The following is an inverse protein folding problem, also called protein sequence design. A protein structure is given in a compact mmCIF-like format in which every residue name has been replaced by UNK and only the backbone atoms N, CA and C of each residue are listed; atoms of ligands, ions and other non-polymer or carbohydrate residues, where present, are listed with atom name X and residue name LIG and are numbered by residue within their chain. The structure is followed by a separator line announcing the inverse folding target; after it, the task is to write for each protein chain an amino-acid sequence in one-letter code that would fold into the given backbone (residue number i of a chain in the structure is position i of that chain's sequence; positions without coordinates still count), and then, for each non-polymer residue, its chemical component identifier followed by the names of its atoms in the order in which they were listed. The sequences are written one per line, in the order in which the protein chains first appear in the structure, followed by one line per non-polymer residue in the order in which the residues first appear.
data_IF_395241886783
#
_entry.id   IF_395241886783
#
_cell.length_a   1.000
_cell.length_b   1.000
_cell.length_c   1.000
_cell.angle_alpha   90.00
_cell.angle_beta   90.00
_cell.angle_gamma   90.00
#
_symmetry.space_group_name_H-M   'P 1'
#
loop_
_entity.id
_entity.type
_entity.pdbx_description
1 polymer ?
#
# COMPACT_ATOMS: atom_id res chain seq x y z
N UNK A 1 -4.75 12.30 -10.93
CA UNK A 1 -4.09 12.06 -12.22
C UNK A 1 -4.68 12.63 -13.22
N UNK A 2 -4.08 12.83 -14.52
CA UNK A 2 -4.72 13.99 -15.96
C UNK A 2 -3.45 14.91 -15.83
N UNK A 3 -3.25 15.68 -14.05
CA UNK A 3 -2.45 16.73 -14.13
C UNK A 3 -1.14 16.29 -14.55
N UNK A 4 -0.18 15.30 -14.43
CA UNK A 4 0.85 15.26 -14.63
C UNK A 4 1.16 13.46 -15.34
N UNK A 5 2.51 13.18 -16.02
CA UNK A 5 2.38 11.67 -16.33
C UNK A 5 3.19 10.70 -15.47
N UNK A 6 2.89 9.68 -15.37
CA UNK A 6 3.63 8.56 -15.14
C UNK A 6 4.71 8.74 -15.77
N UNK A 7 5.85 7.84 -14.71
CA UNK A 7 7.00 7.61 -15.91
C UNK A 7 7.00 5.70 -15.84
N UNK A 8 7.70 5.21 -17.16
CA UNK A 8 7.91 3.67 -16.72
C UNK A 8 9.35 3.29 -16.42
N UNK A 9 8.60 2.64 -15.15
CA UNK A 9 9.86 2.60 -13.99
C UNK A 9 11.04 1.49 -14.77
N UNK A 10 10.61 0.37 -15.96
CA UNK A 10 11.61 -0.53 -16.79
C UNK A 10 12.44 0.02 -18.19
N UNK A 11 11.05 0.88 -18.79
CA UNK A 11 12.26 1.17 -19.66
C UNK A 11 13.00 2.96 -19.55
N UNK A 12 12.14 3.54 -18.79
CA UNK A 12 13.10 4.81 -18.71
C UNK A 12 13.91 4.58 -17.21
N UNK A 13 14.25 3.85 -16.62
CA UNK A 13 15.01 3.69 -15.28
C UNK A 13 15.95 4.74 -15.10
N UNK A 14 16.53 4.51 -16.45
CA UNK A 14 18.28 5.56 -16.25
C UNK A 14 17.71 6.88 -15.90
N UNK A 15 16.75 7.63 -15.90
CA UNK A 15 16.11 8.59 -15.34
C UNK A 15 15.78 8.77 -13.67
N UNK A 16 15.93 7.41 -12.97
CA UNK A 16 15.32 7.23 -11.43
C UNK A 16 16.38 6.83 -10.82
N UNK A 17 16.33 7.38 -9.79
CA UNK A 17 17.73 6.87 -8.35
C UNK A 17 16.78 6.68 -7.18
N UNK A 18 17.65 5.68 -6.70
CA UNK A 18 17.40 5.36 -5.39
C UNK A 18 18.23 5.75 -4.82
N UNK A 19 19.59 6.77 -4.86
CA UNK A 19 20.38 7.16 -4.37
C UNK A 19 20.01 7.85 -3.04
N UNK A 20 20.63 7.73 -1.68
CA UNK A 20 20.25 8.25 -0.95
C UNK A 20 21.03 8.45 0.07
N UNK A 21 21.21 9.55 0.58
CA UNK A 21 22.32 10.31 1.18
C UNK A 21 22.23 10.48 2.80
N UNK A 22 23.42 10.42 3.35
CA UNK A 22 23.43 10.37 5.21
C UNK A 22 24.25 11.08 5.84
N UNK A 23 24.00 12.52 6.39
CA UNK A 23 24.54 13.30 6.94
C UNK A 23 23.69 14.75 7.07
N UNK A 24 24.12 15.89 7.75
CA UNK A 24 23.88 16.95 7.80
C UNK A 24 23.83 18.00 6.46
N UNK A 25 22.28 18.56 6.46
CA UNK A 25 21.88 19.09 5.27
C UNK A 25 22.54 20.22 5.45
N UNK A 26 23.61 21.07 4.37
CA UNK A 26 24.46 21.92 4.56
C UNK A 26 22.99 23.22 4.31
N UNK A 27 23.84 24.39 4.59
CA UNK A 27 23.72 25.72 3.75
C UNK A 27 23.20 25.96 2.60
N UNK A 28 21.86 25.71 1.54
CA UNK A 28 21.83 25.91 0.50
C UNK A 28 22.19 26.88 -0.35
N UNK A 29 22.87 28.08 0.22
CA UNK A 29 23.35 29.17 0.09
C UNK A 29 25.08 29.75 -0.17
N UNK A 30 25.79 28.63 0.08
CA UNK A 30 26.71 28.29 1.07
C UNK A 30 27.84 27.49 0.04
N UNK A 31 28.69 27.86 -0.87
CA UNK A 31 29.01 26.21 -1.48
C UNK A 31 30.73 26.39 -0.50
N UNK A 32 30.41 25.28 0.81
CA UNK A 32 31.61 24.53 1.66
C UNK A 32 31.79 23.00 1.41
N UNK A 33 32.78 23.01 1.41
CA UNK A 33 33.36 21.39 1.46
C UNK A 33 32.72 20.55 2.41
N UNK A 34 32.06 21.12 3.18
CA UNK A 34 31.83 20.41 4.85
C UNK A 34 30.13 19.89 4.17
N UNK A 35 29.52 20.41 2.71
CA UNK A 35 28.30 19.90 2.88
C UNK A 35 28.54 18.71 1.97
N UNK A 36 29.54 18.52 1.41
CA UNK A 36 30.20 17.24 0.62
C UNK A 36 29.80 16.23 1.65
N UNK A 37 30.78 16.42 2.91
CA UNK A 37 30.65 15.26 4.05
C UNK A 37 29.37 14.95 4.29
N UNK A 38 28.88 13.77 3.16
CA UNK A 38 27.86 13.05 3.04
C UNK A 38 28.18 11.01 3.09
N UNK A 39 27.67 10.08 3.63
CA UNK A 39 27.61 8.67 3.22
C UNK A 39 26.58 8.43 2.27
N UNK A 40 27.05 8.09 1.07
CA UNK A 40 25.81 7.67 -0.16
C UNK A 40 25.81 6.43 -0.12
N UNK A 41 24.66 6.51 -0.19
CA UNK A 41 24.03 4.79 -0.39
C UNK A 41 23.19 4.85 -1.50
N UNK A 42 24.04 3.61 -2.43
CA UNK A 42 22.71 3.41 -3.68
C UNK A 42 21.69 3.05 -3.42
N UNK A 43 20.84 2.99 -2.41
CA UNK A 43 19.07 2.58 -1.89
C UNK A 43 19.12 3.10 -0.39
N UNK A 44 18.19 3.30 -0.74
CA UNK A 44 17.68 3.35 0.99
C UNK A 44 17.79 2.04 2.11
N UNK A 45 17.23 0.57 1.20
CA UNK A 45 17.23 -0.41 1.75
C UNK A 45 18.72 -0.94 1.93
N UNK A 46 18.37 -0.99 3.70
CA UNK A 46 19.55 -1.73 4.23
C UNK A 46 19.91 -2.63 4.49
N UNK A 47 21.49 -3.93 4.06
CA UNK A 47 21.41 -4.96 4.77
C UNK A 47 22.29 -5.05 6.55
N UNK A 48 22.21 -5.81 7.54
CA UNK A 48 22.59 -5.84 8.57
C UNK A 48 24.27 -5.14 8.66
N UNK A 49 25.37 -5.26 7.09
CA UNK A 49 26.26 -5.35 7.46
C UNK A 49 26.69 -3.36 7.28
N UNK A 50 25.49 -3.53 6.04
CA UNK A 50 25.25 -1.91 5.99
C UNK A 50 25.05 -0.42 7.07
N UNK A 51 24.34 -0.85 8.05
CA UNK A 51 23.89 -0.63 9.24
C UNK A 51 24.65 -0.30 10.12
N UNK A 52 25.03 -1.64 10.49
CA UNK A 52 26.21 -1.60 11.57
C UNK A 52 27.11 -0.87 11.22
N UNK A 53 28.41 -0.81 9.85
CA UNK A 53 28.67 0.09 9.18
C UNK A 53 28.25 1.19 9.45
N UNK A 54 27.25 2.03 9.17
CA UNK A 54 26.81 3.10 9.28
C UNK A 54 26.59 3.70 10.72
N UNK A 55 26.45 2.97 11.54
CA UNK A 55 26.67 3.16 13.40
C UNK A 55 27.74 2.93 13.66
N UNK A 56 29.02 2.41 12.96
CA UNK A 56 30.19 1.97 13.34
C UNK A 56 31.29 3.86 12.99
N UNK A 57 30.35 4.33 12.06
CA UNK A 57 31.41 5.25 11.29
C UNK A 57 31.66 6.60 11.94
N UNK A 58 33.16 6.76 12.04
CA UNK A 58 33.70 7.62 12.65
C UNK A 58 33.51 9.16 12.38
N UNK A 59 33.22 9.09 10.88
CA UNK A 59 32.30 10.20 10.80
C UNK A 59 30.83 10.93 10.93
N UNK A 60 30.69 10.03 11.36
CA UNK A 60 29.18 10.80 12.44
C UNK A 60 29.37 10.88 13.58
N UNK A 61 30.78 10.61 14.00
CA UNK A 61 30.99 10.71 15.65
C UNK A 61 30.51 9.87 16.24
N UNK A 62 30.71 9.22 17.81
CA UNK A 62 29.96 8.51 18.35
C UNK A 62 28.42 9.22 18.69
N UNK A 63 27.92 9.49 17.84
CA UNK A 63 26.71 10.81 17.94
C UNK A 63 25.71 10.28 17.39
N UNK A 64 25.13 8.66 17.24
CA UNK A 64 24.06 8.61 17.14
C UNK A 64 23.07 7.86 18.46
N UNK A 65 21.84 8.00 18.30
CA UNK A 65 21.13 8.27 19.74
C UNK A 65 20.28 7.29 18.55
N UNK A 66 20.16 5.80 19.69
CA UNK A 66 19.19 4.35 19.45
C UNK A 66 17.78 5.05 20.34
N UNK A 67 16.29 5.07 20.00
CA UNK A 67 15.45 4.74 20.45
C UNK A 67 14.75 3.76 20.27
N UNK A 68 14.93 2.82 21.26
CA UNK A 68 13.89 1.59 21.55
C UNK A 68 12.73 2.61 21.45
N UNK A 69 11.83 1.37 20.44
CA UNK A 69 10.06 1.34 19.76
C UNK A 69 9.66 0.89 21.20
N UNK A 70 9.62 0.00 21.97
CA UNK A 70 8.94 -0.69 22.56
C UNK A 70 8.91 0.12 23.76
N UNK A 71 7.58 0.62 24.82
CA UNK A 71 7.05 1.40 25.79
C UNK A 71 5.93 0.39 26.62
N UNK A 72 6.24 0.52 27.76
CA UNK A 72 5.07 -0.18 28.79
C UNK A 72 3.67 0.14 28.54
N UNK A 73 2.90 -1.16 28.72
CA UNK A 73 1.69 -0.61 28.33
C UNK A 73 1.14 0.56 28.84
N UNK A 74 1.32 0.48 30.66
CA UNK A 74 0.77 1.64 31.30
C UNK A 74 1.03 2.87 30.82
N UNK A 75 2.15 3.59 29.90
CA UNK A 75 2.56 4.72 29.23
C UNK A 75 2.00 5.09 28.31
N UNK A 76 1.00 3.97 27.73
CA UNK A 76 0.60 4.39 26.29
C UNK A 76 1.13 4.87 25.24
N UNK A 77 0.59 4.49 24.10
CA UNK A 77 1.27 4.37 22.65
C UNK A 77 1.38 6.29 22.28
N UNK A 78 0.78 6.98 22.76
CA UNK A 78 0.56 8.65 22.30
C UNK A 78 1.46 8.94 23.48
N UNK A 79 2.08 8.81 24.50
CA UNK A 79 2.97 9.13 25.60
C UNK A 79 4.30 8.97 24.84
N UNK A 80 4.54 7.41 24.98
CA UNK A 80 5.32 6.99 24.58
C UNK A 80 6.16 7.48 22.84
N UNK A 81 5.32 7.85 21.99
CA UNK A 81 5.92 8.44 20.73
C UNK A 81 6.24 10.10 21.39
N UNK A 82 5.77 10.45 22.18
CA UNK A 82 5.94 11.85 22.63
C UNK A 82 7.27 11.90 22.96
N UNK A 83 7.83 10.82 23.95
CA UNK A 83 9.20 10.17 24.27
C UNK A 83 9.89 10.61 23.51
N UNK A 84 9.72 9.40 22.93
CA UNK A 84 10.72 9.04 21.11
C UNK A 84 11.31 10.38 20.28
N UNK A 85 9.91 11.10 20.44
CA UNK A 85 10.14 13.07 19.91
C UNK A 85 11.01 13.62 20.90
N UNK A 86 10.69 13.54 22.16
CA UNK A 86 11.80 14.36 23.18
C UNK A 86 13.54 14.24 23.00
N UNK A 87 13.24 12.66 23.14
CA UNK A 87 14.39 11.94 23.02
C UNK A 87 15.19 12.01 21.71
N UNK A 88 14.67 12.06 20.63
CA UNK A 88 15.36 12.55 19.52
C UNK A 88 16.00 13.98 19.44
N UNK A 89 14.99 15.11 19.30
CA UNK A 89 15.31 16.56 19.70
C UNK A 89 16.26 16.42 20.32
N UNK A 90 16.41 16.28 22.09
CA UNK A 90 17.76 16.31 22.92
C UNK A 90 19.12 16.17 22.36
N UNK A 91 19.39 14.40 21.88
CA UNK A 91 20.67 14.05 21.05
C UNK A 91 20.63 14.92 19.78
N UNK A 92 19.57 15.15 18.84
CA UNK A 92 19.91 16.21 17.66
C UNK A 92 20.54 17.35 18.44
N UNK A 93 19.85 17.85 19.43
CA UNK A 93 20.40 19.18 20.01
C UNK A 93 21.90 19.01 20.37
N UNK A 94 22.24 17.86 21.34
CA UNK A 94 23.74 17.44 21.28
C UNK A 94 24.47 16.99 20.28
N UNK A 95 23.83 17.21 18.98
CA UNK A 95 25.11 17.06 17.69
C UNK A 95 24.55 16.07 17.06
N UNK A 96 23.60 14.87 17.57
CA UNK A 96 23.73 13.59 17.23
C UNK A 96 22.99 13.69 15.67
N UNK A 97 23.79 13.15 14.90
CA UNK A 97 23.50 13.49 12.94
C UNK A 97 22.46 11.83 12.46
N UNK A 98 22.39 10.69 13.36
CA UNK A 98 21.73 9.37 13.25
C UNK A 98 21.12 9.62 14.60
N UNK A 99 19.61 9.37 14.49
CA UNK A 99 18.33 8.96 15.14
C UNK A 99 18.12 7.49 14.70
N UNK A 100 18.35 6.49 15.27
CA UNK A 100 18.56 5.12 14.74
C UNK A 100 16.71 4.63 15.90
N UNK A 101 16.04 3.70 15.50
CA UNK A 101 14.89 3.71 15.69
C UNK A 101 14.74 2.47 15.58
N UNK A 102 14.27 1.84 16.33
CA UNK A 102 14.56 0.07 16.56
C UNK A 102 13.25 -0.81 17.22
N UNK A 103 12.71 -1.38 16.59
CA UNK A 103 11.95 -2.45 17.05
C UNK A 103 12.19 -3.43 17.33
N UNK A 104 13.52 -3.70 17.46
CA UNK A 104 14.07 -5.17 17.05
C UNK A 104 14.53 -6.19 18.76
N UNK A 105 14.33 -5.30 19.52
CA UNK A 105 14.70 -6.32 20.98
C UNK A 105 13.16 -6.11 21.78
N UNK A 106 12.23 -7.29 21.48
CA UNK A 106 11.38 -7.25 22.64
C UNK A 106 11.45 -7.17 24.22
N UNK A 107 10.41 -6.65 24.88
CA UNK A 107 10.76 -6.61 26.02
C UNK A 107 9.86 -7.39 26.76
N UNK A 108 9.50 -7.91 27.68
CA UNK A 108 8.93 -8.35 28.51
C UNK A 108 7.95 -7.33 29.09
N UNK A 109 6.28 -7.38 29.04
CA UNK A 109 6.04 -6.30 29.50
C UNK A 109 5.40 -5.16 28.92
N UNK A 110 6.17 -5.03 27.81
CA UNK A 110 6.67 -4.08 26.91
C UNK A 110 5.31 -4.28 25.50
N UNK A 111 4.76 -3.30 24.72
CA UNK A 111 4.44 -3.24 23.60
C UNK A 111 5.21 -2.27 22.33
N UNK A 112 5.18 -3.42 21.79
CA UNK A 112 6.25 -2.40 20.33
C UNK A 112 5.40 -1.45 19.37
N UNK A 113 6.08 0.22 19.59
CA UNK A 113 5.40 1.33 19.10
C UNK A 113 5.35 1.00 17.66
N UNK A 114 4.07 0.99 16.32
CA UNK A 114 4.38 0.58 15.34
C UNK A 114 5.39 1.88 14.55
N UNK A 115 6.50 0.80 13.86
CA UNK A 115 7.63 1.83 13.06
C UNK A 115 7.41 2.91 12.27
N UNK A 116 6.22 3.00 11.63
CA UNK A 116 5.85 3.87 10.99
C UNK A 116 5.05 5.15 11.55
N UNK A 117 4.32 4.99 12.98
CA UNK A 117 3.94 6.05 13.49
C UNK A 117 5.23 6.71 14.25
N UNK A 118 6.03 6.06 14.80
CA UNK A 118 7.67 6.41 15.27
C UNK A 118 7.92 6.91 14.49
N UNK A 119 8.25 6.80 13.53
CA UNK A 119 8.92 7.77 12.34
C UNK A 119 8.86 8.83 11.85
N UNK A 120 6.62 8.66 11.66
CA UNK A 120 6.59 10.05 10.96
C UNK A 120 6.32 11.03 12.57
N UNK A 121 5.98 10.65 13.70
CA UNK A 121 5.80 11.42 14.72
C UNK A 121 7.12 12.06 15.26
N UNK A 122 8.17 11.26 15.01
CA UNK A 122 9.74 12.07 15.22
C UNK A 122 9.82 12.68 13.80
N UNK A 123 9.89 12.50 12.83
CA UNK A 123 9.75 13.48 11.62
C UNK A 123 9.27 14.36 12.01
N UNK A 124 8.40 14.76 12.01
CA UNK A 124 7.03 15.64 12.79
C UNK A 124 7.51 16.80 13.29
N UNK A 125 7.96 15.86 14.53
CA UNK A 125 8.17 16.57 15.57
C UNK A 125 9.56 17.76 15.18
N UNK A 126 10.71 16.91 14.89
CA UNK A 126 12.14 17.53 14.25
C UNK A 126 11.95 18.38 13.09
N UNK A 127 10.97 18.06 12.34
CA UNK A 127 10.65 19.32 11.11
C UNK A 127 10.09 20.95 11.96
N UNK A 128 8.95 20.58 13.10
CA UNK A 128 8.40 22.09 13.89
C UNK A 128 9.30 22.61 14.56
N UNK A 129 10.32 22.08 14.97
CA UNK A 129 11.86 22.08 16.23
C UNK A 129 12.74 22.52 14.90
N UNK A 130 12.36 23.00 13.85
CA UNK A 130 14.06 23.27 13.02
C UNK A 130 15.61 22.41 12.89
N UNK A 131 14.92 21.02 13.03
CA UNK A 131 16.39 20.28 13.53
C UNK A 131 16.26 18.70 12.48
N UNK A 132 15.55 18.87 11.49
CA UNK A 132 15.44 17.56 10.49
C UNK A 132 16.29 17.55 9.62
N UNK A 133 17.17 18.88 8.88
CA UNK A 133 18.07 18.77 8.17
C UNK A 133 19.32 18.72 9.37
N UNK A 134 19.36 18.45 10.55
CA UNK A 134 20.44 18.25 11.17
C UNK A 134 20.59 16.82 11.37
N UNK A 135 19.79 16.24 11.21
CA UNK A 135 19.79 14.45 11.45
C UNK A 135 19.06 13.80 10.08
N UNK A 136 19.18 12.64 10.11
CA UNK A 136 18.82 11.46 9.27
C UNK A 136 18.19 10.25 10.28
N UNK A 137 17.30 9.85 9.47
CA UNK A 137 16.54 8.60 10.45
C UNK A 137 16.54 7.71 9.95
N UNK A 138 17.13 6.36 10.67
CA UNK A 138 17.43 5.03 10.24
C UNK A 138 16.68 4.20 11.05
N UNK A 139 15.53 3.36 10.32
CA UNK A 139 14.88 2.71 10.65
C UNK A 139 14.59 1.11 11.00
N UNK A 140 15.57 0.28 11.70
CA UNK A 140 15.45 -1.22 12.01
C UNK A 140 13.77 -1.62 12.54
N UNK A 141 13.44 -2.59 11.50
CA UNK A 141 12.19 -2.65 12.40
C UNK A 141 11.99 -4.44 11.28
N UNK A 142 10.54 -4.82 11.92
CA UNK A 142 10.23 -6.08 12.03
C UNK A 142 9.15 -5.81 11.26
N UNK A 143 8.26 -4.86 11.09
CA UNK A 143 7.38 -4.85 10.39
C UNK A 143 7.32 -4.29 8.36
N UNK A 144 8.21 -4.22 8.02
CA UNK A 144 8.48 -3.74 6.87
C UNK A 144 9.00 -4.75 5.81
N UNK A 145 8.48 -5.54 4.91
CA UNK A 145 8.48 -6.33 4.29
C UNK A 145 8.09 -6.57 2.48
N UNK A 146 7.07 -5.54 2.60
CA UNK A 146 6.77 -5.55 0.89
C UNK A 146 6.91 -3.84 0.60
N UNK A 147 7.08 -3.60 -0.89
CA UNK A 147 7.54 -2.18 -1.58
C UNK A 147 6.43 -0.94 -0.66
N UNK A 148 5.40 -1.41 -0.28
CA UNK A 148 4.33 0.27 0.40
C UNK A 148 5.13 0.03 1.66
N UNK A 149 5.24 -0.94 2.47
CA UNK A 149 5.78 -1.06 4.38
C UNK A 149 6.94 0.36 3.91
N UNK A 150 8.13 0.00 3.02
CA UNK A 150 9.20 1.19 2.76
C UNK A 150 8.38 2.72 2.24
N UNK A 151 7.98 2.20 1.17
CA UNK A 151 7.44 3.80 0.56
C UNK A 151 6.58 4.66 1.70
N UNK A 152 6.17 3.54 2.38
CA UNK A 152 5.31 4.48 3.52
C UNK A 152 6.39 5.35 4.87
N UNK A 153 7.60 4.54 5.25
CA UNK A 153 8.26 4.92 6.18
C UNK A 153 8.96 6.12 5.43
N UNK A 154 9.56 6.01 4.34
CA UNK A 154 10.32 6.63 3.40
C UNK A 154 9.58 7.65 3.27
N UNK A 155 8.21 8.19 2.63
CA UNK A 155 7.58 9.00 2.20
C UNK A 155 6.86 9.46 3.36
N UNK A 156 7.29 9.23 5.05
CA UNK A 156 6.96 10.03 6.00
C UNK A 156 7.99 10.30 6.62
N UNK A 157 9.40 10.13 6.37
CA UNK A 157 11.11 10.86 6.51
C UNK A 157 11.86 10.09 6.96
N UNK A 158 11.91 8.45 7.06
CA UNK A 158 12.71 7.67 7.03
C UNK A 158 13.81 7.82 6.37
N UNK A 159 14.97 7.79 6.31
CA UNK A 159 16.29 8.34 5.65
C UNK A 159 16.35 6.86 4.79
N UNK A 160 16.93 5.92 5.64
CA UNK A 160 17.02 4.30 5.73
C UNK A 160 15.98 3.23 6.64
N UNK A 161 15.93 2.03 5.85
CA UNK A 161 15.21 1.32 6.68
C UNK A 161 16.20 -0.07 6.53
N UNK A 162 16.34 -0.81 7.31
CA UNK A 162 16.69 -2.09 7.90
C UNK A 162 15.78 -2.87 8.37
N UNK A 163 15.22 -4.17 7.22
CA UNK A 163 13.95 -4.74 7.59
C UNK A 163 14.37 -6.18 8.40
N UNK A 164 14.98 -5.98 9.17
CA UNK A 164 15.73 -6.93 10.08
C UNK A 164 14.89 -8.45 10.05
N UNK A 165 13.45 -8.34 10.57
CA UNK A 165 13.04 -9.57 10.24
C UNK A 165 12.79 -10.60 9.32
N UNK A 166 12.50 -9.70 8.09
CA UNK A 166 11.98 -9.75 6.88
C UNK A 166 13.82 -11.29 6.52
N UNK A 167 15.04 -9.92 6.60
CA UNK A 167 15.77 -11.34 6.26
C UNK A 167 15.97 -12.84 7.30
N UNK A 168 15.77 -12.49 8.74
CA UNK A 168 15.44 -13.54 9.45
C UNK A 168 14.14 -14.50 8.78
N UNK A 169 13.30 -14.03 8.45
CA UNK A 169 12.13 -15.33 8.09
C UNK A 169 12.57 -15.74 6.76
N UNK A 170 13.31 -15.31 5.27
CA UNK A 170 13.86 -15.72 4.54
C UNK A 170 15.38 -16.53 4.70
N UNK A 171 16.13 -16.15 5.85
CA UNK A 171 16.87 -17.16 5.99
C UNK A 171 16.68 -18.64 6.75
N UNK A 172 15.44 -18.42 7.43
CA UNK A 172 14.39 -19.48 8.10
C UNK A 172 13.80 -20.23 7.08
N UNK A 173 13.27 -19.54 5.99
CA UNK A 173 12.89 -20.63 5.05
C UNK A 173 14.01 -21.06 4.32
N UNK A 174 15.07 -20.65 3.72
CA UNK A 174 15.82 -20.80 3.14
C UNK A 174 16.69 -22.12 3.82
N UNK A 175 16.52 -22.27 5.14
CA UNK A 175 17.00 -23.44 6.62
C UNK A 175 16.16 -24.70 5.79
N UNK A 176 15.18 -24.26 5.97
CA UNK A 176 14.26 -25.02 6.29
C UNK A 176 13.69 -25.81 4.57
N UNK A 177 14.20 -25.10 3.97
CA UNK A 177 13.91 -26.26 2.09
C UNK A 177 12.25 -25.18 1.83
N UNK A 178 11.69 -24.69 2.48
CA UNK A 178 11.03 -23.95 1.81
C UNK A 178 10.77 -23.05 0.69
N UNK A 179 12.21 -22.41 0.42
CA UNK A 179 12.31 -21.47 -0.40
C UNK A 179 13.73 -22.45 -0.88
N UNK A 180 13.11 -23.22 -1.93
CA UNK A 180 14.28 -24.01 -3.13
C UNK A 180 15.11 -23.52 -3.83
N UNK A 181 16.49 -23.14 -3.66
CA UNK A 181 17.81 -22.71 -4.59
C UNK A 181 17.59 -23.75 -5.71
N UNK A 182 17.90 -23.23 -7.20
CA UNK A 182 18.55 -24.38 -8.45
C UNK A 182 19.50 -24.68 -7.40
N UNK A 183 20.05 -26.12 -7.86
CA UNK A 183 21.19 -26.81 -7.26
C UNK A 183 22.29 -25.99 -7.69
N UNK A 184 22.49 -25.05 -8.59
CA UNK A 184 23.68 -24.96 -8.66
C UNK A 184 23.78 -23.04 -8.63
N UNK A 185 23.00 -22.30 -7.59
CA UNK A 185 22.98 -21.29 -6.99
C UNK A 185 23.33 -20.88 -5.74
N UNK A 186 24.38 -19.74 -5.68
CA UNK A 186 24.44 -19.26 -3.95
C UNK A 186 23.20 -18.40 -3.76
N UNK A 187 23.13 -18.84 -1.96
CA UNK A 187 21.87 -18.49 -2.04
C UNK A 187 21.75 -17.02 -1.23
N UNK A 188 21.79 -16.62 -2.87
CA UNK A 188 21.66 -14.60 -2.65
C UNK A 188 20.61 -13.91 -2.34
N UNK A 189 19.24 -14.33 -1.17
CA UNK A 189 17.64 -14.25 -0.67
C UNK A 189 18.08 -12.92 -0.85
N UNK A 190 18.31 -12.56 0.14
CA UNK A 190 18.73 -11.00 0.42
C UNK A 190 19.12 -10.04 -0.58
N UNK A 191 19.99 -10.53 -1.43
CA UNK A 191 20.13 -9.49 -2.74
C UNK A 191 19.15 -9.62 -3.71
N UNK A 192 18.09 -10.56 -3.49
CA UNK A 192 17.43 -11.08 -4.35
C UNK A 192 15.97 -10.15 -4.35
N UNK A 193 15.64 -10.23 -2.46
CA UNK A 193 14.78 -9.72 -1.70
C UNK A 193 14.94 -7.98 -2.09
N UNK A 194 16.44 -7.35 -1.42
CA UNK A 194 16.18 -5.87 -2.09
C UNK A 194 15.99 -5.43 -3.53
N UNK A 195 16.86 -6.61 -4.41
CA UNK A 195 16.03 -6.30 -5.58
C UNK A 195 14.56 -5.77 -5.86
N UNK A 196 13.72 -7.13 -5.44
CA UNK A 196 12.47 -6.89 -5.26
C UNK A 196 12.12 -5.74 -5.01
N UNK A 197 12.39 -5.28 -3.70
CA UNK A 197 12.09 -3.98 -2.90
C UNK A 197 12.36 -2.96 -3.93
N UNK A 198 13.88 -3.03 -4.20
CA UNK A 198 13.71 -1.46 -5.11
C UNK A 198 13.12 -1.36 -6.37
N UNK A 199 12.89 -2.55 -7.11
CA UNK A 199 11.94 -2.55 -8.11
C UNK A 199 10.55 -2.26 -7.56
N UNK A 200 9.50 -2.33 -7.00
CA UNK A 200 8.70 -2.08 -6.19
C UNK A 200 8.62 -0.59 -5.91
N UNK A 201 9.49 -0.06 -5.30
CA UNK A 201 10.20 1.18 -4.77
C UNK A 201 9.72 2.31 -6.20
N UNK A 202 10.76 1.74 -7.36
CA UNK A 202 10.55 2.50 -8.66
C UNK A 202 9.52 2.78 -8.93
N UNK A 203 8.40 1.36 -8.92
CA UNK A 203 7.20 1.62 -9.61
C UNK A 203 6.18 2.60 -8.41
N UNK A 204 6.49 2.42 -7.31
CA UNK A 204 5.56 3.54 -6.44
C UNK A 204 6.29 5.26 -6.98
N UNK A 205 7.08 5.30 -6.63
CA UNK A 205 8.02 6.40 -7.54
C UNK A 205 7.11 7.10 -8.58
N UNK A 206 7.17 6.06 -9.62
CA UNK A 206 6.85 6.18 -10.97
C UNK A 206 5.70 6.54 -11.33
N UNK A 207 4.47 6.34 -10.22
CA UNK A 207 3.11 6.38 -10.62
C UNK A 207 3.09 7.55 -10.26
N UNK A 208 3.46 8.70 -9.60
CA UNK A 208 3.39 9.87 -9.30
C UNK A 208 4.33 10.91 -10.38
N UNK A 209 5.04 9.93 -11.02
CA UNK A 209 6.26 10.62 -12.13
C UNK A 209 7.46 11.26 -11.67
N UNK A 210 7.38 10.58 -9.65
CA UNK A 210 9.00 10.71 -9.41
C UNK A 210 10.11 10.37 -9.70
N UNK A 211 11.19 10.79 -10.02
CA UNK A 211 12.51 10.23 -10.75
C UNK A 211 13.32 9.79 -9.27
N UNK A 212 12.94 10.66 -7.77
CA UNK A 212 14.02 10.38 -6.91
C UNK A 212 14.10 10.26 -5.54
N UNK A 213 14.40 9.48 -5.13
CA UNK A 213 13.91 9.25 -3.66
C UNK A 213 14.42 10.17 -3.12
N UNK A 214 14.87 11.44 -2.92
CA UNK A 214 15.19 12.36 -2.28
C UNK A 214 14.30 13.38 -2.48
N UNK A 215 13.19 13.48 -3.67
CA UNK A 215 11.89 14.31 -3.64
C UNK A 215 10.74 13.46 -3.12
N UNK A 216 10.94 11.92 -3.10
CA UNK A 216 10.03 11.63 -2.64
C UNK A 216 10.20 11.51 -1.13
N UNK A 217 11.18 11.43 -0.36
CA UNK A 217 11.47 11.16 1.00
C UNK A 217 10.46 12.32 2.23
N UNK A 218 9.72 12.12 2.77
CA UNK A 218 9.03 12.90 3.55
C UNK A 218 7.71 13.67 2.85
N UNK A 219 7.68 13.17 1.23
CA UNK A 219 6.33 13.97 0.72
C UNK A 219 5.32 13.61 0.90
N UNK A 220 4.79 12.98 1.67
CA UNK A 220 3.56 11.97 2.02
C UNK A 220 2.33 12.10 1.22
N UNK A 221 3.16 11.38 0.08
CA UNK A 221 2.22 11.03 -1.29
C UNK A 221 1.30 9.86 -0.72
N UNK A 222 0.38 9.90 0.21
CA UNK A 222 -0.44 9.02 0.64
C UNK A 222 -1.50 9.42 0.73
N UNK A 223 -2.83 8.84 0.86
CA UNK A 223 -3.86 9.40 1.36
C UNK A 223 -4.55 8.44 2.56
N UNK A 224 -4.89 8.83 4.12
CA UNK A 224 -5.16 8.06 5.39
C UNK A 224 -6.48 7.54 5.26
N UNK A 225 -7.23 6.49 5.36
CA UNK A 225 -7.97 6.09 5.73
C UNK A 225 -8.36 5.21 6.61
N UNK A 226 -9.26 5.41 7.71
CA UNK A 226 -9.34 4.98 9.29
C UNK A 226 -8.73 5.22 10.24
N UNK A 227 -8.12 6.15 10.12
CA UNK A 227 -6.95 6.94 11.35
C UNK A 227 -7.62 8.03 11.96
N UNK A 228 -7.96 8.37 13.28
CA UNK A 228 -8.46 9.63 13.56
C UNK A 228 -7.70 10.48 13.62
N UNK A 229 -8.06 11.93 13.80
CA UNK A 229 -7.61 13.53 13.67
C UNK A 229 -6.01 13.36 14.59
N UNK A 230 -5.93 12.92 15.75
CA UNK A 230 -5.56 12.50 16.48
C UNK A 230 -4.02 12.41 16.30
N UNK A 231 -4.12 10.93 15.69
CA UNK A 231 -3.17 10.14 15.22
C UNK A 231 -2.66 10.62 14.02
N UNK A 232 -3.32 11.37 12.81
CA UNK A 232 -3.04 12.15 11.73
C UNK A 232 -2.08 13.18 12.51
N UNK A 233 -2.99 14.45 13.03
CA UNK A 233 -1.80 15.40 13.81
C UNK A 233 -0.49 15.10 14.07
N UNK A 234 -0.37 13.81 14.84
CA UNK A 234 1.00 13.77 15.67
C UNK A 234 1.83 13.11 14.33
N UNK A 235 1.61 12.19 13.77
CA UNK A 235 2.29 11.43 12.97
C UNK A 235 2.10 11.52 11.48
N UNK A 236 1.26 11.95 11.15
CA UNK A 236 0.91 12.01 9.29
C UNK A 236 0.61 14.04 8.89
N UNK A 237 1.22 15.06 9.57
CA UNK A 237 0.66 16.14 9.57
C UNK A 237 0.76 16.93 8.40
N UNK A 238 -0.08 16.92 7.24
CA UNK A 238 -0.36 17.57 6.03
C UNK A 238 -1.02 16.30 4.83
N UNK A 239 -0.87 15.12 5.66
CA UNK A 239 -1.83 14.07 4.80
C UNK A 239 -3.45 13.63 4.81
N UNK A 240 -3.52 13.88 3.72
CA UNK A 240 -5.50 13.82 3.51
C UNK A 240 -5.81 12.83 4.57
N UNK A 241 -6.75 12.83 5.62
CA UNK A 241 -7.87 11.63 6.11
C UNK A 241 -9.04 12.71 6.31
N UNK A 242 -10.12 11.72 5.61
CA UNK A 242 -11.62 12.41 5.07
C UNK A 242 -12.49 11.90 6.07
N UNK A 243 -12.37 10.17 6.48
CA UNK A 243 -13.06 10.05 7.29
C UNK A 243 -12.75 9.55 8.51
N UNK A 244 -11.60 9.65 9.17
CA UNK A 244 -11.11 9.48 10.41
C UNK A 244 -11.25 8.14 10.62
N UNK A 245 -11.20 7.65 11.86
CA UNK A 245 -11.13 5.89 12.25
C UNK A 245 -10.52 5.73 13.62
N UNK A 246 -9.52 4.75 14.45
CA UNK A 246 -8.89 4.45 14.80
C UNK A 246 -8.04 5.30 14.89
N UNK A 247 -7.87 5.49 16.74
CA UNK A 247 -7.38 6.29 17.44
C UNK A 247 -6.06 5.54 17.78
N UNK A 248 -5.38 6.27 19.10
CA UNK A 248 -4.68 5.75 19.58
C UNK A 248 -4.52 4.14 20.41
N UNK A 249 -5.05 4.94 21.36
CA UNK A 249 -6.22 3.12 22.17
C UNK A 249 -6.74 2.16 21.37
N UNK A 250 -7.17 2.07 19.88
CA UNK A 250 -7.57 1.27 19.41
C UNK A 250 -6.66 0.89 18.54
N UNK A 251 -5.74 1.43 17.88
CA UNK A 251 -4.51 0.98 17.58
C UNK A 251 -3.39 0.63 18.90
N UNK A 252 -3.29 0.77 20.05
CA UNK A 252 -2.97 -0.14 21.14
C UNK A 252 -3.32 -1.51 21.31
N UNK A 253 -4.48 -1.25 21.32
CA UNK A 253 -5.59 -2.77 21.62
C UNK A 253 -5.17 -4.02 21.02
N UNK A 254 -4.85 -3.55 19.42
CA UNK A 254 -4.68 -4.46 18.45
C UNK A 254 -2.95 -4.75 18.70
N UNK A 255 -2.40 -3.78 19.09
CA UNK A 255 -0.84 -4.39 19.27
C UNK A 255 -1.15 -5.27 20.40
N UNK A 256 -1.22 -5.02 21.21
CA UNK A 256 -1.32 -5.93 22.55
C UNK A 256 -2.28 -7.21 22.43
N UNK A 257 -3.07 -6.79 21.82
CA UNK A 257 -3.50 -8.52 21.15
C UNK A 257 -2.88 -9.23 20.26
N UNK A 258 -2.16 -8.54 19.67
CA UNK A 258 -1.45 -9.43 18.53
C UNK A 258 0.15 -9.64 19.38
N UNK A 259 0.35 -9.25 20.45
CA UNK A 259 1.53 -9.14 21.54
C UNK A 259 0.83 -10.69 22.38
N UNK A 260 -0.51 -10.78 22.98
CA UNK A 260 -0.88 -11.41 23.82
C UNK A 260 -0.48 -12.98 22.62
N UNK A 261 -1.03 -13.48 21.32
CA UNK A 261 -1.16 -14.04 20.72
C UNK A 261 0.60 -14.46 20.22
N UNK A 262 1.47 -13.56 20.09
CA UNK A 262 2.73 -13.40 20.09
C UNK A 262 3.52 -14.23 21.28
N UNK A 263 3.14 -14.56 22.38
CA UNK A 263 3.70 -14.81 23.53
C UNK A 263 2.82 -16.12 24.04
N UNK A 264 1.84 -16.46 23.44
CA UNK A 264 1.52 -17.94 23.45
C UNK A 264 2.61 -18.71 22.73
N UNK A 265 2.83 -20.17 23.42
CA UNK A 265 4.04 -21.00 23.16
C UNK A 265 3.21 -21.83 22.31
N UNK A 266 2.12 -22.21 21.88
CA UNK A 266 1.42 -22.98 21.59
C UNK A 266 0.53 -21.88 19.95
N UNK A 267 0.58 -20.93 19.88
CA UNK A 267 0.03 -20.22 18.75
C UNK A 267 0.75 -20.51 17.43
N UNK A 268 0.16 -20.95 16.48
CA UNK A 268 0.75 -21.23 15.17
C UNK A 268 1.12 -19.60 14.72
N UNK A 269 1.18 -19.74 13.42
CA UNK A 269 1.56 -18.65 11.98
C UNK A 269 0.24 -19.12 11.25
N UNK A 270 -0.82 -17.86 11.72
CA UNK A 270 -1.98 -18.09 10.44
C UNK A 270 -1.75 -18.28 9.19
N UNK A 271 -2.21 -19.29 7.94
CA UNK A 271 -1.75 -19.26 6.97
C UNK A 271 -2.51 -18.47 6.20
N UNK A 272 -3.74 -16.87 7.21
CA UNK A 272 -3.68 -15.48 6.69
C UNK A 272 -4.98 -15.92 5.22
N UNK A 273 -5.35 -14.68 4.54
CA UNK A 273 -6.28 -14.65 4.12
C UNK A 273 -6.92 -13.51 3.36
N UNK A 274 -5.55 -12.24 3.25
CA UNK A 274 -5.73 -11.23 2.80
C UNK A 274 -5.69 -11.20 0.94
N UNK A 275 -5.08 -11.73 0.75
CA UNK A 275 -4.69 -11.70 -0.41
C UNK A 275 -6.07 -12.68 -1.53
N UNK A 276 -5.97 -13.71 -1.11
CA UNK A 276 -6.83 -14.88 -1.31
C UNK A 276 -7.73 -15.25 -0.15
N UNK A 277 -8.93 -15.60 -0.46
CA UNK A 277 -10.13 -16.34 0.04
C UNK A 277 -9.34 -17.38 0.65
N UNK A 278 -9.29 -17.69 1.78
CA UNK A 278 -8.61 -18.66 2.78
C UNK A 278 -9.91 -18.90 3.94
N UNK A 279 -10.44 -20.40 4.23
CA UNK A 279 -11.60 -20.65 4.91
C UNK A 279 -11.67 -20.02 6.33
N UNK A 280 -11.90 -19.70 6.72
CA UNK A 280 -12.04 -19.22 8.25
C UNK A 280 -11.02 -18.12 8.92
N UNK A 281 -10.66 -17.53 7.46
CA UNK A 281 -9.53 -16.40 7.79
C UNK A 281 -10.66 -15.04 7.28
N UNK A 282 -9.43 -14.02 6.44
CA UNK A 282 -10.13 -12.50 6.57
C UNK A 282 -11.38 -12.29 5.70
N UNK A 283 -12.10 -11.92 5.93
CA UNK A 283 -13.64 -12.16 4.52
C UNK A 283 -13.09 -11.32 3.81
N UNK A 284 -14.05 -11.86 2.10
CA UNK A 284 -13.83 -11.48 0.76
C UNK A 284 -15.76 -11.36 0.41
N UNK A 285 -15.25 -10.68 -0.02
CA UNK A 285 -16.94 -10.04 -0.68
C UNK A 285 -17.18 -11.17 -2.15
N UNK A 286 -15.84 -11.89 -2.92
CA UNK A 286 -16.17 -12.28 -3.79
C UNK A 286 -16.00 -13.69 -2.83
N UNK A 287 -16.47 -14.82 -2.26
CA UNK A 287 -16.22 -16.23 -1.52
C UNK A 287 -16.82 -17.24 -2.57
N UNK A 288 -16.88 -18.90 -1.77
CA UNK A 288 -17.46 -19.42 -2.91
C UNK A 288 -18.97 -19.40 -2.60
N UNK A 289 -19.67 -19.27 -1.86
CA UNK A 289 -20.86 -19.19 -1.82
C UNK A 289 -21.84 -17.93 -2.37
N UNK A 290 -21.09 -16.76 -2.50
CA UNK A 290 -21.48 -15.50 -3.36
C UNK A 290 -21.20 -16.12 -4.34
N UNK A 291 -20.34 -16.53 -4.89
CA UNK A 291 -19.72 -16.87 -6.50
C UNK A 291 -21.02 -18.43 -7.26
N UNK A 292 -20.97 -18.88 -6.07
CA UNK A 292 -21.98 -20.21 -6.68
C UNK A 292 -23.40 -19.92 -6.44
N UNK A 293 -24.08 -18.97 -5.33
CA UNK A 293 -25.36 -18.36 -5.44
C UNK A 293 -26.00 -17.05 -6.45
N UNK A 294 -24.48 -17.02 -6.94
CA UNK A 294 -24.73 -15.63 -8.55
C UNK A 294 -24.83 -16.48 -9.72
N UNK A 295 -23.80 -17.74 -9.85
CA UNK A 295 -23.83 -18.60 -11.19
C UNK A 295 -24.96 -19.39 -11.02
N UNK A 296 -25.54 -19.64 -10.02
CA UNK A 296 -27.38 -20.47 -9.96
C UNK A 296 -28.22 -19.79 -10.27
N UNK A 297 -28.21 -18.00 -9.83
CA UNK A 297 -28.98 -17.08 -9.98
C UNK A 297 -29.62 -16.92 -11.80
N UNK A 298 -28.03 -16.64 -12.34
CA UNK A 298 -27.81 -16.50 -13.91
C UNK A 298 -28.26 -17.18 -14.74
N UNK A 299 -28.23 -18.85 -14.11
CA UNK A 299 -28.65 -20.61 -15.03
C UNK A 299 -30.46 -20.71 -14.77
N UNK A 300 -30.66 -20.48 -13.66
CA UNK A 300 -31.81 -20.68 -13.73
C UNK A 300 -33.05 -19.80 -13.72
N UNK A 301 -32.78 -18.45 -13.80
CA UNK A 301 -33.48 -16.99 -14.24
C UNK A 301 -34.62 -17.01 -12.88
N UNK A 302 -34.25 -17.99 -11.78
CA UNK A 302 -35.55 -18.00 -11.01
C UNK A 302 -35.22 -16.38 -9.72
N UNK A 303 -36.37 -15.58 -9.37
CA UNK A 303 -36.01 -14.80 -8.45
C UNK A 303 -35.80 -15.23 -7.36
N UNK A 304 -36.18 -16.80 -6.88
CA UNK A 304 -35.95 -16.43 -5.70
C UNK A 304 -34.12 -17.10 -5.11
N UNK A 305 -33.79 -17.80 -6.27
CA UNK A 305 -32.28 -17.78 -6.26
C UNK A 305 -31.30 -16.70 -6.35
N UNK A 306 -31.64 -15.48 -7.00
CA UNK A 306 -31.36 -14.27 -7.06
C UNK A 306 -31.76 -13.47 -5.88
N UNK A 307 -32.65 -13.57 -5.14
CA UNK A 307 -32.93 -13.28 -3.40
C UNK A 307 -31.95 -13.48 -2.64
N UNK A 308 -31.48 -15.06 -2.72
CA UNK A 308 -30.78 -16.05 -1.77
C UNK A 308 -29.31 -15.37 -1.82
N UNK A 309 -28.62 -15.00 -3.42
CA UNK A 309 -27.98 -14.31 -3.76
C UNK A 309 -27.51 -13.16 -2.87
N UNK A 310 -28.22 -12.38 -3.17
CA UNK A 310 -28.85 -11.08 -2.45
C UNK A 310 -29.04 -10.88 -1.43
N UNK A 311 -29.23 -11.83 -0.06
CA UNK A 311 -29.27 -11.91 1.04
C UNK A 311 -27.96 -11.94 1.32
N UNK A 312 -27.01 -12.77 0.69
CA UNK A 312 -25.49 -13.58 0.66
C UNK A 312 -25.16 -12.00 1.02
N UNK A 313 -25.33 -11.27 0.02
CA UNK A 313 -24.67 -9.78 -0.52
C UNK A 313 -24.37 -8.92 0.43
N UNK A 314 -25.98 -8.39 1.07
CA UNK A 314 -26.71 -7.31 1.84
C UNK A 314 -26.48 -7.62 3.03
N UNK A 315 -26.46 -8.98 3.73
CA UNK A 315 -26.53 -9.20 5.14
C UNK A 315 -25.39 -9.37 5.60
N UNK A 316 -24.05 -9.05 4.48
CA UNK A 316 -22.57 -9.33 5.44
C UNK A 316 -22.03 -8.61 6.28
N UNK A 317 -21.22 -8.78 7.12
CA UNK A 317 -20.45 -7.74 7.81
C UNK A 317 -19.80 -6.79 6.89
N UNK A 318 -19.93 -5.42 7.68
CA UNK A 318 -19.42 -3.95 6.50
C UNK A 318 -18.65 -4.16 5.98
N UNK A 319 -18.29 -4.54 4.80
CA UNK A 319 -16.75 -4.76 4.00
C UNK A 319 -16.18 -3.36 3.11
N UNK A 320 -17.28 -2.54 2.91
CA UNK A 320 -16.99 -1.43 2.54
C UNK A 320 -17.80 0.03 3.07
N UNK A 321 -17.19 0.92 2.80
CA UNK A 321 -18.11 2.27 2.98
C UNK A 321 -19.65 2.60 3.16
N UNK A 322 -20.28 2.02 1.76
CA UNK A 322 -21.54 1.83 1.58
C UNK A 322 -21.93 1.26 2.19
N UNK A 323 -22.01 0.09 3.21
CA UNK A 323 -22.20 -0.56 4.10
C UNK A 323 -22.68 -0.27 5.11
N UNK A 324 -21.90 1.00 5.46
CA UNK A 324 -22.22 1.34 6.74
C UNK A 324 -22.89 2.80 6.09
N UNK A 325 -24.03 3.07 5.14
CA UNK A 325 -25.15 3.87 5.00
C UNK A 325 -26.52 3.23 4.93
N UNK A 326 -27.59 3.82 5.44
CA UNK A 326 -28.63 3.27 5.52
C UNK A 326 -29.16 4.33 4.59
N UNK A 327 -30.51 3.80 3.39
CA UNK A 327 -31.00 4.71 2.64
C UNK A 327 -32.61 5.12 4.02
N UNK A 328 -32.32 6.70 3.74
CA UNK A 328 -33.43 7.37 4.53
C UNK A 328 -34.50 7.44 3.49
N UNK A 329 -35.97 7.09 3.95
CA UNK A 329 -37.19 6.79 2.92
C UNK A 329 -37.58 8.79 3.50
N UNK A 330 -38.04 9.25 1.97
CA UNK A 330 -38.28 10.69 2.12
C UNK A 330 -39.92 10.78 2.04
N UNK A 331 -40.45 9.91 2.31
CA UNK A 331 -41.88 9.26 2.02
C UNK A 331 -42.59 8.11 1.83
N UNK A 332 -43.93 7.43 1.92
CA UNK A 332 -44.50 6.31 1.65
C UNK A 332 -43.77 5.83 0.51
N UNK A 333 -43.74 4.37 0.50
CA UNK A 333 -43.53 3.15 -0.39
C UNK A 333 -44.26 3.91 -1.83
N UNK A 334 -43.80 3.65 -2.82
CA UNK A 334 -44.88 3.77 -4.17
C UNK A 334 -44.90 2.12 -4.63
N UNK A 335 -46.28 2.39 -5.43
CA UNK A 335 -46.74 1.29 -6.30
C UNK A 335 -45.19 0.89 -7.36
N UNK A 336 -45.26 -0.56 -7.65
CA UNK A 336 -43.79 -0.77 -8.46
C UNK A 336 -44.35 -0.21 -10.23
N UNK A 337 -45.35 -0.44 -10.29
CA UNK A 337 -45.78 -0.11 -11.51
C UNK A 337 -45.68 1.57 -11.73
N UNK A 338 -45.31 2.93 -10.62
CA UNK A 338 -45.10 3.77 -10.63
C UNK A 338 -43.68 3.86 -11.23
N UNK A 339 -42.44 2.55 -10.94
CA UNK A 339 -41.11 2.59 -10.93
C UNK A 339 -41.01 2.85 -12.47
N UNK A 340 -39.76 3.81 -12.62
CA UNK A 340 -39.31 3.63 -13.88
C UNK A 340 -38.76 1.84 -14.60
N UNK A 341 -39.47 1.76 -15.93
CA UNK A 341 -39.48 0.23 -16.46
C UNK A 341 -38.37 -0.67 -16.70
N UNK A 342 -37.99 -1.37 -15.81
CA UNK A 342 -36.59 -2.02 -16.36
C UNK A 342 -35.52 -1.69 -17.40
N UNK A 343 -36.43 -1.56 -18.47
CA UNK A 343 -35.47 -1.24 -20.08
C UNK A 343 -34.88 -0.35 -19.61
N UNK A 344 -35.86 0.82 -19.69
CA UNK A 344 -35.14 2.22 -18.87
C UNK A 344 -33.80 2.31 -17.65
N UNK A 345 -34.28 1.39 -16.55
CA UNK A 345 -32.83 1.29 -15.56
C UNK A 345 -31.71 0.68 -16.40
N UNK A 346 -31.77 -0.46 -16.96
CA UNK A 346 -30.45 -1.12 -17.97
C UNK A 346 -29.94 -0.11 -18.90
N UNK A 347 -30.50 0.19 -19.28
CA UNK A 347 -29.67 1.65 -19.93
C UNK A 347 -28.49 2.52 -19.55
N UNK A 348 -28.51 2.39 -18.11
CA UNK A 348 -27.52 3.05 -17.26
C UNK A 348 -26.76 1.79 -17.00
N UNK A 349 -26.40 0.38 -17.32
CA UNK A 349 -25.58 -0.13 -17.04
C UNK A 349 -24.95 -0.21 -18.25
N UNK A 350 -23.21 -0.59 -17.24
CA UNK A 350 -22.12 -0.93 -18.64
C UNK A 350 -21.12 -1.84 -17.96
N UNK A 351 -20.64 -2.95 -19.01
CA UNK A 351 -19.93 -3.78 -18.73
C UNK A 351 -18.65 -3.04 -18.68
N UNK A 352 -17.94 -2.89 -17.48
CA UNK A 352 -15.99 -2.33 -17.77
C UNK A 352 -15.52 -2.50 -18.66
N UNK A 353 -14.41 -1.97 -18.99
CA UNK A 353 -13.34 -2.56 -19.86
C UNK A 353 -12.85 -3.52 -19.93
N UNK A 354 -12.67 -4.93 -20.27
CA UNK A 354 -11.80 -5.70 -20.15
C UNK A 354 -11.30 -6.32 -21.36
N UNK A 355 -9.84 -5.98 -21.83
CA UNK A 355 -9.38 -5.92 -22.77
C UNK A 355 -9.16 -7.86 -23.03
N UNK A 356 -9.48 -7.97 -24.86
CA UNK A 356 -9.10 -8.99 -25.43
C UNK A 356 -8.02 -9.48 -25.15
N UNK A 357 -7.20 -10.78 -24.60
CA UNK A 357 -6.27 -11.06 -24.17
C UNK A 357 -5.91 -10.88 -22.48
N UNK A 358 -6.55 -10.36 -22.08
CA UNK A 358 -6.89 -10.75 -20.56
C UNK A 358 -8.39 -11.69 -20.49
N UNK A 359 -9.47 -11.63 -21.16
CA UNK A 359 -10.27 -12.37 -21.82
C UNK A 359 -10.16 -13.25 -22.59
N UNK A 360 -11.16 -14.78 -22.65
CA UNK A 360 -11.07 -15.22 -23.63
C UNK A 360 -12.11 -14.87 -25.39
N UNK A 361 -11.69 -14.65 -26.19
CA UNK A 361 -12.61 -13.98 -27.12
C UNK A 361 -14.20 -14.05 -26.78
N UNK A 362 -14.41 -15.31 -26.69
CA UNK A 362 -16.25 -15.91 -26.58
C UNK A 362 -16.14 -15.43 -25.39
N UNK A 363 -15.69 -14.99 -24.34
CA UNK A 363 -15.97 -14.23 -23.27
C UNK A 363 -16.22 -12.76 -23.48
N UNK A 364 -15.71 -12.03 -23.68
CA UNK A 364 -15.45 -10.77 -24.28
C UNK A 364 -16.54 -10.41 -25.17
N UNK A 365 -16.84 -11.39 -26.91
CA UNK A 365 -18.34 -11.07 -27.28
C UNK A 365 -19.31 -11.49 -26.47
N UNK A 366 -19.46 -12.52 -25.94
CA UNK A 366 -20.51 -12.81 -24.73
C UNK A 366 -20.96 -11.80 -23.86
N UNK A 367 -19.86 -10.89 -23.39
CA UNK A 367 -20.38 -9.54 -22.75
C UNK A 367 -21.23 -8.35 -23.75
N UNK A 368 -20.61 -8.17 -24.72
CA UNK A 368 -20.92 -7.36 -25.73
C UNK A 368 -22.19 -7.75 -26.24
N UNK A 369 -22.96 -9.08 -26.78
CA UNK A 369 -23.95 -9.24 -27.18
C UNK A 369 -24.84 -9.13 -25.81
N UNK A 370 -24.55 -9.84 -24.98
CA UNK A 370 -25.61 -9.09 -23.61
C UNK A 370 -25.77 -8.24 -23.65
N UNK A 371 -25.18 -7.08 -23.30
CA UNK A 371 -25.08 -5.40 -23.34
C UNK A 371 -25.86 -4.91 -24.17
N UNK A 372 -25.64 -5.30 -25.49
CA UNK A 372 -26.48 -5.07 -26.67
C UNK A 372 -28.06 -5.51 -26.90
N UNK A 373 -27.62 -6.43 -26.52
CA UNK A 373 -29.54 -7.04 -26.31
C UNK A 373 -30.66 -6.44 -24.61
N UNK A 374 -29.83 -6.07 -24.36
CA UNK A 374 -29.90 -5.26 -22.40
C UNK A 374 -30.38 -4.01 -23.38
N UNK A 375 -30.08 -3.56 -24.30
CA UNK A 375 -29.96 -2.13 -24.47
C UNK A 375 -28.88 -1.16 -23.44
N UNK A 376 -28.32 -1.51 -22.95
CA UNK A 376 -26.70 -1.56 -22.17
C UNK A 376 -25.25 -1.06 -23.32
N UNK A 377 -24.09 -1.10 -22.46
CA UNK A 377 -23.10 -0.47 -23.39
C UNK A 377 -22.21 -1.43 -22.63
N UNK A 378 -21.46 -2.45 -23.76
CA UNK A 378 -20.26 -2.84 -23.40
C UNK A 378 -19.27 -2.20 -23.63
N UNK A 379 -17.66 -2.14 -23.16
CA UNK A 379 -16.63 -1.55 -23.61
C UNK A 379 -15.07 -2.57 -23.76
N UNK A 380 -14.84 -2.37 -25.10
CA UNK A 380 -13.45 -2.91 -25.43
C UNK A 380 -12.42 -3.10 -24.69
N UNK A 381 -12.11 -2.26 -23.59
CA UNK A 381 -11.12 -2.52 -22.64
C UNK A 381 -9.99 -2.43 -23.44
N UNK A 382 -8.59 -2.11 -23.49
CA UNK A 382 -7.18 -1.58 -23.94
C UNK A 382 -6.61 -2.78 -25.36
N UNK A 383 -7.19 -3.58 -25.54
CA UNK A 383 -6.69 -4.51 -26.32
C UNK A 383 -7.10 -4.64 -28.00
N UNK A 384 -8.12 -3.68 -28.28
CA UNK A 384 -8.51 -3.03 -29.71
C UNK A 384 -9.93 -3.99 -29.79
N UNK A 385 -10.48 -4.00 -30.87
CA UNK A 385 -11.24 -5.06 -31.34
C UNK A 385 -11.30 -5.24 -32.76
N UNK A 386 -11.84 -6.87 -32.89
CA UNK A 386 -11.74 -7.27 -34.15
C UNK A 386 -12.96 -6.83 -35.09
N UNK A 387 -12.49 -6.19 -36.50
CA UNK A 387 -13.53 -5.30 -37.49
C UNK A 387 -14.37 -6.33 -37.95
N UNK A 388 -14.14 -7.52 -37.79
CA UNK A 388 -15.34 -8.41 -37.77
C UNK A 388 -16.87 -8.40 -37.42
N UNK A 389 -16.48 -7.29 -36.17
CA UNK A 389 -17.30 -7.78 -34.98
C UNK A 389 -18.38 -6.07 -35.43
N UNK A 390 -17.86 -5.32 -36.27
CA UNK A 390 -18.73 -3.99 -36.60
C UNK A 390 -20.09 -4.10 -37.22
N UNK A 391 -20.95 -3.59 -36.87
CA UNK A 391 -22.22 -3.73 -37.60
C UNK A 391 -22.86 -4.87 -37.35
N UNK A 392 -22.20 -5.79 -36.41
CA UNK A 392 -23.07 -6.80 -35.19
C UNK A 392 -23.19 -6.44 -34.26
N UNK A 393 -23.81 -7.84 -33.40
CA UNK A 393 -24.43 -8.01 -32.04
C UNK A 393 -22.94 -8.17 -31.05
N UNK A 394 -21.89 -8.06 -31.49
CA UNK A 394 -20.65 -8.64 -30.56
C UNK A 394 -20.47 -7.10 -30.59
N UNK A 395 -20.28 -6.61 -31.19
CA UNK A 395 -19.39 -4.78 -30.88
C UNK A 395 -19.69 -4.04 -29.78
N UNK A 396 -18.85 -3.49 -29.35
CA UNK A 396 -18.86 -3.04 -28.23
C UNK A 396 -18.74 -1.45 -28.33
N UNK A 397 -19.76 -1.14 -27.19
CA UNK A 397 -20.58 0.62 -27.89
C UNK A 397 -19.78 1.19 -27.16
N UNK A 398 -18.85 1.07 -26.64
CA UNK A 398 -17.57 2.10 -26.00
C UNK A 398 -16.01 1.09 -26.02
N UNK A 399 -15.38 1.95 -26.81
CA UNK A 399 -14.17 2.17 -27.62
C UNK A 399 -12.87 2.73 -26.55
N UNK A 400 -12.46 1.66 -25.56
CA UNK A 400 -11.55 2.65 -24.78
C UNK A 400 -9.90 2.88 -25.59
N UNK A 401 -9.30 3.85 -25.70
CA UNK A 401 -7.94 4.44 -25.32
C UNK A 401 -6.58 4.52 -24.58
N UNK A 402 -6.71 3.56 -24.59
CA UNK A 402 -5.27 3.47 -23.49
C UNK A 402 -3.65 3.49 -23.94
N UNK A 403 -2.72 3.85 -22.69
CA UNK A 403 -1.74 4.24 -22.96
C UNK A 403 -1.23 3.54 -24.07
N UNK A 404 -1.10 2.31 -24.44
CA UNK A 404 -0.42 1.27 -25.51
C UNK A 404 -1.06 1.74 -27.06
N UNK A 405 -2.43 2.14 -26.84
CA UNK A 405 -3.02 2.69 -28.46
C UNK A 405 -3.20 1.12 -29.03
N UNK A 406 -2.94 0.00 -28.50
CA UNK A 406 -3.51 -1.31 -28.96
C UNK A 406 -4.84 -0.79 -29.81
N UNK A 407 -4.52 -1.90 -31.09
CA UNK A 407 -5.45 -1.68 -31.77
C UNK A 407 -6.81 -0.19 -32.21
N UNK A 408 -6.25 0.72 -31.94
CA UNK A 408 -6.71 2.41 -31.94
C UNK A 408 -6.30 2.76 -33.84
N UNK A 409 -7.45 2.14 -34.47
CA UNK A 409 -7.36 2.76 -35.92
C UNK A 409 -8.65 3.79 -36.12
N UNK A 410 -8.20 4.62 -37.09
CA UNK A 410 -9.75 5.12 -37.32
C UNK A 410 -11.09 4.39 -37.36
N UNK A 411 -11.26 3.51 -38.15
CA UNK A 411 -11.87 2.54 -38.49
C UNK A 411 -12.40 2.09 -36.60
N UNK A 412 -11.52 1.94 -36.08
CA UNK A 412 -11.86 1.69 -34.39
C UNK A 412 -12.99 2.29 -34.03
N UNK A 413 -12.52 3.46 -33.75
CA UNK A 413 -13.11 5.01 -33.05
C UNK A 413 -14.13 5.12 -33.90
N UNK A 414 -14.68 5.31 -34.78
CA UNK A 414 -15.77 5.56 -35.88
C UNK A 414 -17.29 4.39 -35.35
N UNK A 415 -16.34 3.45 -34.86
CA UNK A 415 -17.34 2.24 -34.54
C UNK A 415 -18.14 2.34 -33.19
N UNK A 416 -17.87 3.38 -32.15
CA UNK A 416 -17.55 3.04 -31.04
C UNK A 416 -19.62 3.59 -31.06
#
# INVERSE_FOLDING_TARGET
QVTNPPIDPLRERLVMSLTTQLGREGNLFSMAPENARQIVLNSPILSQRKLRQILATADFGANHITIDLHYPQEEGLAAALARFCQQAEAAVRQGSVLVHLTDRQPRPGCLPAHALLAVGAVHQHLVRAGLRSDCNLLVETGTARDPHHFACLLGFGATAVYPFLAYQSLFAMGRSGVIKARAAEPRELGRSYRRGIRKGLLKILSKMGISTMDSYRGAQLFEIVGLAPEVVRMCFAGSPSRIGGAGFAEIEAEQAALCALADDPVAQLEPGGLLRYVYGGEYHMFNPDVIAALQQAARSGEAADFQRYSALVNERPPSALRDLLRVQPIGPPVPLDEVESEADILKRFDSAGMSLGALSPEAHEALAIGMNRLGGRSNSGEGGEDPARYGTERMSKIKQVASGRFGVTPSYLVNA
#
